data_IF_738549383335
#
_entry.id   IF_738549383335
#
_cell.length_a   1.000
_cell.length_b   1.000
_cell.length_c   1.000
_cell.angle_alpha   90.00
_cell.angle_beta   90.00
_cell.angle_gamma   90.00
#
_symmetry.space_group_name_H-M   'P 1'
#
loop_
_entity.id
_entity.type
_entity.pdbx_description
1 polymer ?
#
# COMPACT_ATOMS: atom_id res chain seq x y z
N UNK A 1 -32.92 -8.09 -8.91
CA UNK A 1 -31.78 -7.23 -7.86
C UNK A 1 -32.32 -5.57 -8.33
N UNK A 2 -32.20 -5.13 -7.87
CA UNK A 2 -32.10 -3.00 -8.75
C UNK A 2 -30.88 -2.31 -8.93
N UNK A 3 -29.94 -2.88 -8.67
CA UNK A 3 -28.87 -2.92 -9.44
C UNK A 3 -27.74 -3.41 -9.95
N UNK A 4 -27.82 -3.97 -10.87
CA UNK A 4 -27.21 -4.09 -12.31
C UNK A 4 -25.36 -3.93 -12.25
N UNK A 5 -24.37 -4.89 -12.19
CA UNK A 5 -23.26 -3.67 -12.55
C UNK A 5 -23.27 -3.61 -13.98
N UNK A 6 -22.84 -2.39 -14.14
CA UNK A 6 -22.45 -2.23 -15.85
C UNK A 6 -21.57 -2.88 -16.23
N UNK A 7 -21.40 -3.26 -17.53
CA UNK A 7 -20.59 -3.78 -18.36
C UNK A 7 -19.78 -2.52 -18.31
N UNK A 8 -18.00 -3.17 -18.69
CA UNK A 8 -17.21 -2.68 -18.67
C UNK A 8 -17.00 -1.91 -20.09
N UNK A 9 -16.71 -0.29 -20.21
CA UNK A 9 -16.53 0.16 -21.34
C UNK A 9 -14.89 -0.04 -22.21
N UNK A 10 -14.67 0.51 -23.42
CA UNK A 10 -13.20 -0.27 -23.67
C UNK A 10 -12.39 0.80 -22.87
N UNK A 11 -12.61 1.81 -22.60
CA UNK A 11 -11.39 2.27 -21.62
C UNK A 11 -11.25 1.74 -20.25
N UNK A 12 -12.17 0.69 -19.52
CA UNK A 12 -11.80 0.40 -18.52
C UNK A 12 -11.26 -0.73 -18.64
N UNK A 13 -11.21 -1.70 -19.73
CA UNK A 13 -11.09 -2.94 -20.38
C UNK A 13 -9.30 -2.41 -20.56
N UNK A 14 -9.17 -1.49 -21.32
CA UNK A 14 -8.04 -0.55 -21.85
C UNK A 14 -7.21 -0.65 -20.38
N UNK A 15 -7.50 -0.01 -19.15
CA UNK A 15 -6.82 0.15 -18.08
C UNK A 15 -6.62 -1.16 -17.55
N UNK A 16 -7.25 -1.92 -17.51
CA UNK A 16 -7.33 -3.48 -16.95
C UNK A 16 -5.81 -4.29 -17.78
N UNK A 17 -6.00 -4.36 -18.64
CA UNK A 17 -5.39 -4.75 -19.71
C UNK A 17 -3.83 -4.26 -19.26
N UNK A 18 -3.65 -2.98 -19.09
CA UNK A 18 -2.16 -1.99 -18.72
C UNK A 18 -1.66 -2.90 -17.34
N UNK A 19 -2.86 -2.58 -16.37
CA UNK A 19 -2.43 -3.16 -15.07
C UNK A 19 -1.93 -4.59 -15.03
N UNK A 20 -2.95 -5.45 -15.92
CA UNK A 20 -1.73 -6.82 -16.10
C UNK A 20 -0.66 -7.08 -16.68
N UNK A 21 -0.55 -6.33 -17.76
CA UNK A 21 0.83 -6.28 -18.51
C UNK A 21 1.98 -5.77 -17.46
N UNK A 22 2.12 -4.80 -16.90
CA UNK A 22 2.73 -4.15 -15.44
C UNK A 22 2.57 -5.16 -14.18
N UNK A 23 2.03 -5.72 -14.01
CA UNK A 23 1.80 -6.98 -13.10
C UNK A 23 3.03 -7.88 -13.57
N UNK A 24 2.81 -8.40 -14.88
CA UNK A 24 3.41 -9.70 -15.54
C UNK A 24 5.13 -9.03 -15.73
N UNK A 25 5.15 -7.92 -15.85
CA UNK A 25 6.85 -7.35 -16.06
C UNK A 25 7.21 -7.22 -14.68
N UNK A 26 6.66 -6.48 -13.90
CA UNK A 26 6.83 -6.06 -11.84
C UNK A 26 7.48 -7.73 -11.49
N UNK A 27 6.17 -8.48 -11.79
CA UNK A 27 6.52 -10.67 -11.20
C UNK A 27 8.09 -10.94 -12.06
N UNK A 28 8.08 -10.89 -13.04
CA UNK A 28 9.47 -11.40 -13.63
C UNK A 28 10.81 -10.63 -13.06
N UNK A 29 10.68 -9.54 -12.62
CA UNK A 29 11.93 -8.78 -12.22
C UNK A 29 11.77 -9.11 -10.96
N UNK A 30 10.87 -9.26 -9.75
CA UNK A 30 11.22 -9.73 -8.52
C UNK A 30 11.52 -11.34 -8.40
N UNK A 31 11.12 -12.13 -9.24
CA UNK A 31 11.09 -13.35 -9.38
C UNK A 31 12.37 -14.16 -8.85
N UNK A 32 13.84 -13.31 -9.40
CA UNK A 32 14.69 -13.78 -9.65
C UNK A 32 15.75 -14.33 -7.76
N UNK A 33 15.24 -13.17 -7.13
CA UNK A 33 15.31 -13.57 -5.78
C UNK A 33 14.50 -13.21 -4.81
N UNK A 34 13.62 -13.87 -4.35
CA UNK A 34 12.04 -13.67 -3.62
C UNK A 34 12.43 -13.14 -2.37
N UNK A 35 13.37 -13.47 -1.49
CA UNK A 35 13.19 -13.45 -0.49
C UNK A 35 13.98 -12.17 0.06
N UNK A 36 15.19 -12.15 -0.41
CA UNK A 36 16.00 -10.51 -0.01
C UNK A 36 15.21 -9.14 -0.79
N UNK A 37 14.31 -9.35 -2.29
CA UNK A 37 13.77 -8.17 -2.54
C UNK A 37 12.82 -7.57 -1.94
N UNK A 38 11.60 -9.15 -1.75
CA UNK A 38 10.31 -8.71 -1.09
C UNK A 38 10.18 -7.97 0.60
N UNK A 39 11.35 -8.39 1.03
CA UNK A 39 11.66 -7.80 2.73
C UNK A 39 11.30 -6.68 2.52
N UNK A 40 12.54 -5.62 1.88
CA UNK A 40 12.78 -4.03 1.48
C UNK A 40 11.27 -3.16 0.53
N UNK A 41 11.04 -4.20 -0.17
CA UNK A 41 9.92 -3.99 -1.22
C UNK A 41 8.84 -3.44 -0.76
N UNK A 42 8.47 -4.61 -0.23
CA UNK A 42 7.34 -4.50 0.54
C UNK A 42 6.95 -3.78 2.05
N UNK A 43 8.23 -3.61 2.83
CA UNK A 43 7.70 -2.42 3.52
C UNK A 43 7.84 -1.04 3.59
N UNK A 44 8.56 -0.83 2.19
CA UNK A 44 8.34 0.57 1.50
C UNK A 44 7.04 0.94 1.02
N UNK A 45 6.98 -0.28 0.13
CA UNK A 45 5.35 -0.01 -0.37
C UNK A 45 4.19 -0.22 0.89
N UNK A 46 4.76 -0.80 2.02
CA UNK A 46 3.61 -0.74 3.12
C UNK A 46 3.60 0.68 3.85
N UNK A 47 4.20 0.70 3.90
CA UNK A 47 4.81 2.38 4.43
C UNK A 47 4.61 3.63 3.58
N UNK A 48 4.18 3.38 2.30
CA UNK A 48 3.96 4.03 1.50
C UNK A 48 2.34 4.37 0.93
N UNK A 49 1.60 3.30 1.32
CA UNK A 49 0.17 2.71 1.37
C UNK A 49 -0.48 3.48 2.50
N UNK A 50 0.20 3.29 3.81
CA UNK A 50 -0.36 3.95 5.22
C UNK A 50 -0.28 5.48 4.71
N UNK A 51 1.07 6.10 4.68
CA UNK A 51 1.22 7.24 4.45
C UNK A 51 -0.06 8.01 3.51
N UNK A 52 -0.13 7.32 2.62
CA UNK A 52 -0.85 7.67 1.02
C UNK A 52 -2.30 7.51 1.50
N UNK A 53 -3.13 6.73 2.23
CA UNK A 53 -4.12 6.28 2.86
C UNK A 53 -4.60 7.69 3.78
N UNK A 54 -3.40 7.65 5.20
CA UNK A 54 -3.79 8.97 6.08
C UNK A 54 -3.78 10.08 5.01
N UNK A 55 -2.69 10.66 4.26
CA UNK A 55 -2.95 11.83 3.79
C UNK A 55 -4.18 12.57 3.29
N UNK A 56 -4.80 11.11 2.70
CA UNK A 56 -6.47 11.79 2.18
C UNK A 56 -7.05 12.17 3.46
N UNK A 57 -7.30 11.79 4.38
CA UNK A 57 -8.10 12.27 5.90
C UNK A 57 -7.34 13.04 6.87
N UNK A 58 -5.59 13.74 5.83
CA UNK A 58 -5.39 15.44 6.36
C UNK A 58 -4.10 14.78 7.59
N UNK A 59 -4.09 13.42 7.56
CA UNK A 59 -2.65 13.45 8.43
C UNK A 59 -1.35 13.30 7.43
N UNK A 60 -0.84 13.80 7.97
CA UNK A 60 0.83 14.51 7.13
C UNK A 60 1.96 13.19 8.10
N UNK A 61 2.44 12.48 7.81
CA UNK A 61 3.21 11.51 8.76
C UNK A 61 4.70 11.13 7.72
N UNK A 62 5.59 11.53 8.14
CA UNK A 62 7.39 11.18 7.84
C UNK A 62 7.02 9.57 6.88
N UNK A 63 7.93 9.55 6.24
CA UNK A 63 8.20 8.15 5.42
C UNK A 63 9.03 6.77 6.39
N UNK A 64 9.65 7.53 7.53
CA UNK A 64 10.21 7.01 8.46
C UNK A 64 9.14 6.42 9.58
N UNK A 65 8.46 7.44 10.03
CA UNK A 65 7.35 7.29 11.02
C UNK A 65 6.37 6.19 10.56
N UNK A 66 6.16 6.16 8.62
CA UNK A 66 5.64 5.30 8.07
C UNK A 66 5.97 3.53 8.06
N UNK A 67 7.56 3.63 8.39
CA UNK A 67 8.16 2.17 7.69
C UNK A 67 8.11 1.83 9.62
N UNK A 68 8.27 2.96 10.44
CA UNK A 68 8.26 2.50 11.78
C UNK A 68 7.07 1.65 12.33
N UNK A 69 6.01 2.67 11.99
CA UNK A 69 4.49 1.56 11.67
C UNK A 69 4.34 0.31 11.43
N UNK A 70 5.03 -0.02 9.85
CA UNK A 70 4.91 -1.23 9.18
C UNK A 70 5.56 -2.11 10.15
N UNK A 71 6.47 -1.77 10.85
CA UNK A 71 7.13 -2.52 11.43
C UNK A 71 6.64 -2.71 13.12
N UNK A 72 6.18 -2.31 13.64
CA UNK A 72 5.28 -2.50 14.75
C UNK A 72 6.37 -1.46 16.07
N UNK A 73 6.90 -0.28 15.38
CA UNK A 73 7.85 0.42 16.14
C UNK A 73 7.16 1.64 16.43
N UNK A 74 7.96 2.46 17.38
CA UNK A 74 7.16 3.57 17.57
C UNK A 74 7.38 5.31 16.33
N UNK A 75 6.64 6.45 16.97
CA UNK A 75 6.97 7.56 16.12
C UNK A 75 7.72 8.51 15.83
N UNK A 76 8.69 8.68 15.35
CA UNK A 76 10.15 9.70 15.27
C UNK A 76 9.52 11.11 15.52
N UNK A 77 8.68 11.08 14.51
CA UNK A 77 8.14 12.80 14.03
C UNK A 77 6.86 12.88 14.54
N UNK A 78 5.45 11.84 13.90
CA UNK A 78 4.63 11.98 14.13
C UNK A 78 3.68 12.62 15.70
N UNK A 79 2.81 13.23 15.45
CA UNK A 79 2.01 13.76 16.41
C UNK A 79 1.53 13.06 17.01
N UNK A 80 0.78 12.30 18.20
CA UNK A 80 -0.33 11.48 18.68
C UNK A 80 -1.34 11.33 17.81
N UNK A 81 -2.34 11.89 17.38
CA UNK A 81 -3.23 12.02 16.14
C UNK A 81 -3.24 10.90 14.81
N UNK A 82 -1.97 11.49 14.34
CA UNK A 82 -1.45 11.24 13.11
C UNK A 82 -0.99 10.00 13.38
N UNK A 83 -0.37 9.55 14.73
CA UNK A 83 0.47 8.48 15.21
C UNK A 83 -0.65 7.19 14.91
N UNK A 84 -1.91 7.55 15.90
CA UNK A 84 -2.83 6.89 15.90
C UNK A 84 -3.61 6.07 14.59
N UNK A 85 -3.57 7.07 13.55
CA UNK A 85 -4.15 6.91 12.45
C UNK A 85 -3.27 6.07 11.71
N UNK A 86 -1.97 6.52 11.85
CA UNK A 86 -1.17 5.60 10.90
C UNK A 86 -1.37 3.74 11.47
N UNK A 87 -0.94 3.47 12.84
CA UNK A 87 -1.56 2.19 13.80
C UNK A 87 -2.68 1.39 13.12
N UNK A 88 -3.75 1.99 13.13
CA UNK A 88 -5.13 2.11 12.69
C UNK A 88 -5.20 1.38 11.59
N UNK A 89 -4.30 2.16 10.27
CA UNK A 89 -4.27 1.67 8.75
C UNK A 89 -3.69 0.40 9.14
N UNK A 90 -2.15 0.17 9.48
CA UNK A 90 -1.83 -0.91 10.32
C UNK A 90 -2.32 -2.07 10.64
N UNK A 91 -3.20 -2.08 11.97
CA UNK A 91 -4.24 -3.28 12.06
C UNK A 91 -5.01 -3.07 11.28
N UNK A 92 -5.64 -2.86 10.68
CA UNK A 92 -6.21 -3.01 8.92
C UNK A 92 -6.00 -3.47 8.17
N UNK A 93 -5.03 -3.21 7.81
CA UNK A 93 -3.88 -4.13 6.36
C UNK A 93 -2.44 -4.52 7.30
N UNK A 94 -2.91 -5.70 7.63
CA UNK A 94 -1.59 -6.40 8.75
C UNK A 94 -0.64 -7.03 7.44
N UNK A 95 0.53 -6.52 7.66
CA UNK A 95 1.37 -6.93 6.46
C UNK A 95 1.99 -8.50 6.88
N UNK A 96 0.87 -9.08 6.29
CA UNK A 96 0.57 -10.75 6.39
C UNK A 96 2.10 -11.35 6.20
N UNK A 97 2.57 -12.51 7.38
CA UNK A 97 3.51 -13.28 7.45
C UNK A 97 3.98 -13.93 6.10
#
# INVERSE_FOLDING_TARGET
MLFQTPDLDTPELDVLARIEELKRVLGHAVSATPRRWYGVLRRVTFARAIRGSNSIEGYVVSVDDAVAAAEGGEPLEAGAAAWEAVKAYQAAMPAGT
#
